data_IF_071808346844
#
_entry.id   IF_071808346844
#
_cell.length_a   1.000
_cell.length_b   1.000
_cell.length_c   1.000
_cell.angle_alpha   90.00
_cell.angle_beta   90.00
_cell.angle_gamma   90.00
#
_symmetry.space_group_name_H-M   'P 1'
#
loop_
_entity.id
_entity.type
_entity.pdbx_description
1 polymer ?
#
# COMPACT_ATOMS: atom_id res chain seq x y z
N UNK A 1 17.93 -19.96 7.75
CA UNK A 1 17.45 -19.87 6.30
C UNK A 1 16.71 -17.93 6.07
N UNK A 2 17.35 -17.58 5.00
CA UNK A 2 17.17 -16.04 5.42
C UNK A 2 15.37 -16.07 4.78
N UNK A 3 14.86 -14.81 5.60
CA UNK A 3 13.42 -14.26 5.68
C UNK A 3 12.71 -14.88 4.26
N UNK A 4 13.43 -14.89 3.13
CA UNK A 4 13.15 -14.74 2.20
C UNK A 4 11.97 -15.85 1.13
N UNK A 5 12.42 -17.18 2.76
CA UNK A 5 12.07 -18.71 1.92
C UNK A 5 10.84 -19.13 2.01
N UNK A 6 10.72 -18.61 3.56
CA UNK A 6 9.56 -18.65 4.54
C UNK A 6 8.53 -18.12 3.90
N UNK A 7 8.23 -16.79 2.91
CA UNK A 7 7.29 -16.31 2.15
C UNK A 7 7.08 -16.83 0.79
N UNK A 8 7.77 -17.90 0.67
CA UNK A 8 7.40 -18.28 -0.76
C UNK A 8 6.65 -19.03 -0.52
N UNK A 9 6.31 -20.15 1.19
CA UNK A 9 5.15 -21.08 1.18
C UNK A 9 4.14 -20.67 1.73
N UNK A 10 3.96 -19.49 2.53
CA UNK A 10 2.45 -19.24 3.06
C UNK A 10 1.73 -18.53 1.92
N UNK A 11 2.27 -17.94 0.91
CA UNK A 11 1.89 -17.73 -0.36
C UNK A 11 1.56 -18.32 -1.37
N UNK A 12 2.31 -19.22 -1.24
CA UNK A 12 2.43 -20.67 -2.27
C UNK A 12 0.78 -21.51 -2.40
N UNK A 13 0.50 -21.59 -1.03
CA UNK A 13 -0.53 -22.41 -0.19
C UNK A 13 -1.87 -22.22 -0.40
N UNK A 14 -2.28 -20.89 -0.91
CA UNK A 14 -3.88 -20.17 -1.02
C UNK A 14 -2.97 -20.26 -2.89
N UNK A 15 -2.23 -20.26 -3.72
CA UNK A 15 -2.50 -20.26 -5.38
C UNK A 15 -2.38 -21.24 -6.12
N UNK A 16 -2.60 -22.69 -5.31
CA UNK A 16 -2.34 -24.17 -6.45
C UNK A 16 -3.86 -24.72 -6.54
N UNK A 17 -4.61 -24.40 -6.24
CA UNK A 17 -5.74 -24.76 -6.08
C UNK A 17 -6.92 -24.15 -7.10
N UNK A 18 -6.76 -24.54 -8.40
CA UNK A 18 -7.52 -24.27 -9.29
C UNK A 18 -7.49 -22.94 -10.38
N UNK A 19 -5.99 -23.68 -11.42
CA UNK A 19 -5.87 -23.36 -12.53
C UNK A 19 -6.58 -24.25 -13.52
N UNK A 20 -7.66 -24.05 -13.63
CA UNK A 20 -8.66 -24.42 -14.74
C UNK A 20 -10.19 -23.52 -14.62
N UNK A 21 -9.94 -22.64 -16.03
CA UNK A 21 -10.63 -22.20 -16.41
C UNK A 21 -11.21 -20.69 -15.89
N UNK A 22 -12.03 -19.87 -17.09
CA UNK A 22 -12.28 -18.73 -17.08
C UNK A 22 -12.47 -17.54 -15.99
N UNK A 23 -11.34 -16.96 -15.99
CA UNK A 23 -11.41 -15.15 -15.73
C UNK A 23 -12.39 -14.90 -15.57
N UNK A 24 -12.80 -14.64 -14.40
CA UNK A 24 -14.67 -13.62 -14.41
C UNK A 24 -14.97 -12.77 -15.27
N UNK A 25 -15.67 -13.10 -15.74
CA UNK A 25 -16.15 -11.78 -17.24
C UNK A 25 -17.06 -11.15 -16.24
N UNK A 26 -16.39 -10.00 -16.50
CA UNK A 26 -17.10 -8.45 -16.07
C UNK A 26 -17.83 -8.18 -16.86
N UNK A 27 -19.30 -7.68 -16.67
CA UNK A 27 -20.54 -7.69 -17.74
C UNK A 27 -19.90 -5.78 -18.12
N UNK A 28 -20.52 -5.83 -19.39
CA UNK A 28 -20.12 -4.62 -19.92
C UNK A 28 -18.92 -4.27 -21.02
N UNK A 29 -18.98 -3.25 -21.82
CA UNK A 29 -17.25 -3.17 -22.56
C UNK A 29 -16.95 -1.59 -22.31
N UNK A 30 -16.99 -0.99 -21.21
CA UNK A 30 -16.55 -0.18 -20.87
C UNK A 30 -14.79 -0.69 -20.86
N UNK A 31 -14.38 0.63 -21.13
CA UNK A 31 -12.76 0.39 -20.61
C UNK A 31 -12.16 -0.13 -18.99
N UNK A 32 -13.29 0.83 -17.90
CA UNK A 32 -13.20 0.18 -16.70
C UNK A 32 -13.30 -1.61 -16.55
N UNK A 33 -14.46 -1.85 -16.83
CA UNK A 33 -14.63 -3.41 -16.89
C UNK A 33 -13.56 -4.00 -17.30
N UNK A 34 -13.21 -3.95 -18.31
CA UNK A 34 -12.45 -4.52 -19.33
C UNK A 34 -10.82 -4.25 -18.68
N UNK A 35 -10.43 -3.30 -17.94
CA UNK A 35 -9.28 -3.21 -17.10
C UNK A 35 -9.67 -4.36 -16.09
N UNK A 36 -10.92 -4.18 -15.12
CA UNK A 36 -10.93 -5.28 -14.38
C UNK A 36 -10.80 -6.87 -14.46
N UNK A 37 -11.22 -7.17 -16.10
CA UNK A 37 -11.05 -8.31 -16.31
C UNK A 37 -9.45 -8.63 -16.58
N UNK A 38 -9.09 -7.56 -17.46
CA UNK A 38 -7.53 -7.82 -17.49
C UNK A 38 -6.46 -7.93 -15.93
N UNK A 39 -7.28 -7.35 -15.11
CA UNK A 39 -6.32 -7.25 -13.90
C UNK A 39 -6.07 -8.88 -13.28
N UNK A 40 -7.70 -9.02 -13.04
CA UNK A 40 -7.84 -10.64 -12.71
C UNK A 40 -7.28 -11.79 -13.56
N UNK A 41 -7.08 -11.36 -14.89
CA UNK A 41 -6.86 -12.44 -15.85
C UNK A 41 -5.28 -12.43 -15.54
N UNK A 42 -4.54 -11.93 -15.34
CA UNK A 42 -3.20 -11.90 -14.99
C UNK A 42 -2.47 -11.65 -16.01
N UNK A 43 -1.51 -13.02 -16.41
CA UNK A 43 -1.08 -13.21 -17.55
C UNK A 43 -2.14 -13.67 -18.16
N UNK A 44 -3.02 -14.48 -17.77
CA UNK A 44 -4.28 -14.95 -18.99
C UNK A 44 -4.34 -14.26 -20.17
N UNK A 45 -5.64 -14.98 -20.85
CA UNK A 45 -6.03 -13.79 -22.14
C UNK A 45 -7.15 -13.32 -21.11
N UNK A 46 -7.31 -12.05 -21.92
CA UNK A 46 -8.93 -10.97 -21.55
C UNK A 46 -8.95 -10.32 -23.04
N UNK A 47 -10.20 -9.69 -23.08
CA UNK A 47 -10.82 -9.04 -23.71
C UNK A 47 -9.81 -7.83 -23.89
N UNK A 48 -9.26 -7.45 -23.20
CA UNK A 48 -8.82 -5.94 -23.27
C UNK A 48 -7.37 -6.29 -24.20
N UNK A 49 -6.49 -7.53 -23.78
CA UNK A 49 -5.26 -7.69 -24.22
C UNK A 49 -5.74 -8.18 -25.55
N UNK A 50 -6.74 -8.76 -26.47
CA UNK A 50 -7.45 -9.31 -27.31
C UNK A 50 -7.44 -7.55 -28.54
N UNK A 51 -7.87 -6.44 -27.73
CA UNK A 51 -8.33 -5.84 -28.92
C UNK A 51 -7.13 -4.65 -28.26
N UNK A 52 -5.24 -4.54 -27.51
CA UNK A 52 -5.02 -3.83 -27.66
C UNK A 52 -3.26 -4.21 -27.84
N UNK A 53 -2.50 -3.27 -28.15
CA UNK A 53 -1.06 -4.10 -28.36
C UNK A 53 -0.82 -4.51 -27.02
N UNK A 54 0.56 -5.04 -27.21
CA UNK A 54 1.33 -5.42 -25.70
C UNK A 54 2.30 -4.58 -25.61
N UNK A 55 2.19 -4.09 -23.94
CA UNK A 55 3.34 -2.72 -23.41
C UNK A 55 4.50 -2.81 -24.07
N UNK A 56 5.33 -2.15 -23.79
CA UNK A 56 6.37 -2.12 -23.13
C UNK A 56 6.83 -2.27 -22.01
N UNK A 57 7.86 -3.25 -21.42
CA UNK A 57 7.81 -3.12 -19.74
C UNK A 57 9.98 -3.25 -20.15
N UNK A 58 10.48 -2.68 -19.48
CA UNK A 58 11.91 -2.04 -19.99
C UNK A 58 12.23 -1.18 -18.30
N UNK A 59 13.42 -2.40 -17.83
CA UNK A 59 14.32 -1.81 -16.48
C UNK A 59 14.88 -0.59 -17.18
N UNK A 60 14.69 0.42 -15.64
CA UNK A 60 16.05 1.44 -16.15
C UNK A 60 16.73 2.30 -14.73
N UNK A 61 17.77 2.46 -14.99
CA UNK A 61 18.09 3.36 -13.79
C UNK A 61 18.14 4.85 -13.99
N UNK A 62 18.01 5.36 -12.85
CA UNK A 62 17.87 7.01 -12.88
C UNK A 62 18.14 7.96 -11.93
N UNK A 63 18.59 9.35 -11.94
CA UNK A 63 19.22 9.82 -10.70
C UNK A 63 18.36 10.92 -10.48
N UNK A 64 17.92 11.68 -9.38
CA UNK A 64 16.92 12.40 -8.94
C UNK A 64 17.85 13.05 -7.58
N UNK A 65 18.14 14.18 -7.51
CA UNK A 65 19.04 15.23 -6.98
C UNK A 65 20.43 14.28 -6.30
N UNK A 66 20.78 13.81 -7.43
CA UNK A 66 22.00 13.21 -7.14
C UNK A 66 21.99 11.44 -6.35
N UNK A 67 20.48 10.85 -5.65
CA UNK A 67 20.28 9.94 -5.68
C UNK A 67 19.54 9.20 -6.70
N UNK A 68 20.15 7.74 -6.68
CA UNK A 68 20.25 6.34 -7.70
C UNK A 68 18.60 5.84 -7.46
N UNK A 69 17.86 5.23 -8.57
CA UNK A 69 17.02 4.99 -8.49
C UNK A 69 17.00 3.37 -9.41
N UNK A 70 16.65 2.80 -9.56
CA UNK A 70 16.19 1.49 -10.49
C UNK A 70 14.60 1.40 -10.43
N UNK A 71 13.89 0.77 -11.87
CA UNK A 71 12.72 0.72 -11.84
C UNK A 71 12.33 0.02 -13.07
N UNK A 72 10.89 -0.17 -13.12
CA UNK A 72 10.34 -0.66 -14.72
C UNK A 72 9.03 0.25 -15.10
N UNK A 73 9.44 0.56 -16.44
CA UNK A 73 8.53 1.19 -16.84
C UNK A 73 7.67 0.47 -17.86
N UNK A 74 6.64 0.63 -17.85
CA UNK A 74 5.40 -0.01 -19.07
C UNK A 74 5.11 0.81 -19.66
N UNK A 75 5.39 0.85 -20.87
CA UNK A 75 5.08 2.05 -21.96
C UNK A 75 3.84 1.58 -23.28
N UNK A 76 2.67 2.43 -22.98
CA UNK A 76 2.07 1.88 -24.27
C UNK A 76 2.23 2.46 -25.71
N UNK A 77 2.23 1.38 -26.68
CA UNK A 77 2.35 1.38 -27.74
C UNK A 77 2.07 2.47 -28.63
N UNK A 78 0.80 3.06 -28.15
CA UNK A 78 0.36 4.22 -29.46
C UNK A 78 0.85 5.92 -28.35
N UNK A 79 2.05 5.80 -27.43
CA UNK A 79 2.20 6.83 -26.33
C UNK A 79 1.06 7.22 -25.39
N UNK A 80 2.12 7.66 -24.46
CA UNK A 80 1.33 7.91 -22.85
C UNK A 80 -0.17 8.94 -23.20
N UNK A 81 -0.96 8.76 -22.62
CA UNK A 81 -1.83 9.97 -22.45
C UNK A 81 -1.50 10.91 -20.97
N UNK A 82 -1.48 9.94 -19.78
CA UNK A 82 -0.94 10.28 -18.58
C UNK A 82 -0.02 9.13 -18.31
N UNK A 83 1.20 9.83 -17.32
CA UNK A 83 2.52 8.88 -16.41
C UNK A 83 1.38 8.53 -14.84
N UNK A 84 1.87 7.97 -14.28
CA UNK A 84 1.40 7.19 -12.74
C UNK A 84 2.37 6.15 -12.73
N UNK A 85 2.78 6.81 -11.25
CA UNK A 85 3.94 6.33 -10.16
C UNK A 85 2.90 4.98 -9.34
N UNK A 86 3.80 4.12 -9.72
CA UNK A 86 2.98 2.69 -8.87
C UNK A 86 3.50 2.60 -7.39
N UNK A 87 3.21 2.84 -6.56
CA UNK A 87 4.31 2.31 -4.86
C UNK A 87 3.62 0.94 -4.84
N UNK A 88 4.55 -0.32 -4.43
CA UNK A 88 3.99 -1.60 -3.90
C UNK A 88 4.22 -1.34 -2.32
N UNK A 89 3.02 -2.11 -1.69
CA UNK A 89 3.09 -2.36 -0.37
C UNK A 89 4.06 -3.22 0.05
N UNK A 90 3.97 -3.37 1.31
CA UNK A 90 5.21 -4.17 1.75
C UNK A 90 5.62 -5.62 1.48
N UNK A 91 6.33 -6.26 0.57
CA UNK A 91 6.09 -6.96 0.11
C UNK A 91 7.35 -7.36 -0.78
N UNK A 92 8.05 -8.76 -0.59
CA UNK A 92 9.65 -9.05 -1.14
C UNK A 92 9.88 -9.00 -2.07
N UNK A 93 8.41 -9.25 -3.00
CA UNK A 93 8.33 -9.47 -4.55
C UNK A 93 8.69 -7.71 -5.00
N UNK A 94 8.21 -6.87 -4.26
CA UNK A 94 8.56 -5.22 -4.73
C UNK A 94 7.73 -4.98 -6.28
N UNK A 95 8.49 -4.29 -6.63
CA UNK A 95 7.95 -4.32 -8.33
C UNK A 95 7.74 -5.66 -9.51
N UNK A 96 7.97 -6.58 -8.85
CA UNK A 96 7.88 -8.23 -9.94
C UNK A 96 6.55 -8.76 -8.83
N UNK A 97 6.06 -7.92 -8.02
CA UNK A 97 4.38 -8.81 -7.48
C UNK A 97 3.59 -8.70 -8.65
N UNK A 98 3.48 -10.28 -9.09
CA UNK A 98 2.49 -10.35 -10.25
C UNK A 98 1.53 -9.71 -10.27
N UNK A 99 0.65 -9.22 -9.15
CA UNK A 99 -0.59 -8.21 -9.05
C UNK A 99 -0.44 -7.16 -9.77
N UNK A 100 0.99 -6.30 -9.11
CA UNK A 100 1.10 -5.28 -9.26
C UNK A 100 1.63 -4.72 -10.71
N UNK A 101 2.53 -6.09 -11.47
CA UNK A 101 2.94 -6.21 -12.87
C UNK A 101 1.54 -6.52 -13.63
N UNK A 102 0.56 -7.01 -13.05
CA UNK A 102 -1.12 -7.07 -13.85
C UNK A 102 -1.29 -5.68 -14.08
N UNK A 103 -1.43 -4.79 -12.95
CA UNK A 103 -2.04 -3.56 -12.90
C UNK A 103 -1.19 -2.66 -13.66
N UNK A 104 0.09 -2.63 -13.79
CA UNK A 104 0.77 -2.09 -14.65
C UNK A 104 1.15 -2.13 -16.09
N UNK A 105 0.39 -3.20 -16.80
CA UNK A 105 0.69 -3.42 -18.14
C UNK A 105 -1.06 -3.28 -18.22
N UNK A 106 -2.10 -3.19 -17.19
CA UNK A 106 -3.21 -2.99 -18.15
C UNK A 106 -3.43 -1.82 -18.41
N UNK A 107 -2.74 -1.02 -16.70
CA UNK A 107 -2.51 0.53 -17.41
C UNK A 107 -2.29 1.15 -18.42
N UNK A 108 -0.84 0.45 -18.69
CA UNK A 108 -0.35 0.66 -19.85
C UNK A 108 -0.81 0.42 -21.39
N UNK A 109 -2.04 -0.46 -21.34
CA UNK A 109 -2.83 -0.73 -22.43
C UNK A 109 -3.61 0.53 -22.22
N UNK A 110 -4.27 0.92 -21.14
CA UNK A 110 -5.42 2.03 -21.42
C UNK A 110 -4.66 3.52 -21.30
N UNK A 111 -3.37 3.57 -22.04
CA UNK A 111 -2.51 4.51 -22.60
C UNK A 111 -1.82 5.08 -20.91
N UNK A 112 -1.78 4.51 -19.60
CA UNK A 112 -0.80 5.41 -18.68
C UNK A 112 0.78 4.95 -18.99
N UNK A 113 1.28 5.70 -19.38
CA UNK A 113 2.96 5.53 -19.04
C UNK A 113 2.98 4.83 -17.60
N UNK A 114 3.23 3.65 -16.92
CA UNK A 114 3.48 3.48 -15.59
C UNK A 114 5.15 3.16 -15.01
N UNK A 115 5.38 4.00 -13.98
CA UNK A 115 6.52 3.78 -13.50
C UNK A 115 6.31 3.71 -12.22
N UNK A 116 7.31 1.63 -12.34
CA UNK A 116 7.39 1.05 -11.23
C UNK A 116 8.53 0.68 -10.29
N UNK A 117 8.94 1.55 -9.38
CA UNK A 117 9.80 1.39 -8.56
C UNK A 117 10.35 0.41 -7.84
N UNK A 118 11.69 0.34 -7.79
CA UNK A 118 12.65 -0.84 -7.16
C UNK A 118 12.95 -0.33 -5.54
N UNK A 119 12.04 -0.19 -4.56
CA UNK A 119 12.01 0.28 -3.53
C UNK A 119 12.72 -0.41 -2.38
N UNK A 120 13.69 -0.43 -2.20
CA UNK A 120 14.88 -1.55 -1.03
C UNK A 120 14.04 -1.84 0.15
N UNK A 121 13.79 -0.21 0.81
CA UNK A 121 12.69 -0.23 1.99
C UNK A 121 11.63 -1.55 2.64
N UNK A 122 10.59 -1.32 1.75
CA UNK A 122 9.06 -2.14 1.67
C UNK A 122 9.87 -3.46 0.76
N UNK A 123 10.60 -3.86 0.19
CA UNK A 123 10.82 -5.09 -0.48
C UNK A 123 11.79 -5.83 0.61
N UNK A 124 12.88 -5.11 1.71
CA UNK A 124 13.02 -5.83 2.80
C UNK A 124 12.13 -6.01 4.40
N UNK A 125 10.70 -5.51 4.31
CA UNK A 125 10.07 -5.43 5.39
C UNK A 125 10.56 -4.24 6.03
N UNK A 126 11.15 -3.11 5.88
CA UNK A 126 11.52 -1.86 6.52
C UNK A 126 10.81 -0.47 5.89
N UNK A 127 9.96 -0.17 6.83
CA UNK A 127 9.30 1.25 6.27
C UNK A 127 9.92 2.26 7.03
N UNK A 128 10.27 3.63 6.49
CA UNK A 128 10.43 4.48 6.91
C UNK A 128 10.27 6.15 6.63
N UNK A 129 9.94 6.83 6.97
CA UNK A 129 9.91 8.56 6.81
C UNK A 129 10.54 8.86 5.89
N UNK A 130 11.59 8.42 5.18
CA UNK A 130 12.80 8.77 4.42
C UNK A 130 11.65 8.21 2.82
N UNK A 131 10.62 6.92 2.99
CA UNK A 131 10.53 6.27 1.43
C UNK A 131 9.39 7.41 1.31
N UNK A 132 9.09 8.52 2.02
CA UNK A 132 8.32 9.71 1.12
C UNK A 132 9.38 10.36 0.74
N UNK A 133 9.97 10.76 0.68
CA UNK A 133 11.33 11.31 -0.36
C UNK A 133 11.88 10.40 -1.63
N UNK A 134 11.73 9.06 -1.66
CA UNK A 134 11.86 8.27 -2.45
C UNK A 134 11.02 8.38 -3.50
N UNK A 135 9.84 8.43 -3.23
CA UNK A 135 8.08 8.22 -4.06
C UNK A 135 8.14 9.61 -4.94
N UNK A 136 8.38 10.87 -3.75
CA UNK A 136 8.06 12.64 -4.42
C UNK A 136 9.81 12.25 -5.58
N UNK A 137 10.96 11.57 -5.51
CA UNK A 137 11.95 11.82 -6.30
C UNK A 137 11.34 10.58 -7.25
N UNK A 138 10.77 9.78 -7.24
CA UNK A 138 10.40 8.64 -8.46
C UNK A 138 9.28 9.59 -9.28
N UNK A 139 8.52 10.39 -8.61
CA UNK A 139 7.59 11.57 -9.01
C UNK A 139 7.97 12.37 -10.10
N UNK A 140 9.13 13.18 -9.71
CA UNK A 140 9.69 14.32 -10.43
C UNK A 140 10.29 13.41 -11.35
N UNK A 141 11.06 12.18 -11.59
CA UNK A 141 11.35 11.46 -12.91
C UNK A 141 10.58 11.75 -13.40
N UNK A 142 9.43 10.94 -13.28
CA UNK A 142 8.09 10.63 -14.33
C UNK A 142 7.57 12.01 -15.23
N UNK A 143 7.36 13.10 -14.65
CA UNK A 143 6.75 14.30 -14.88
C UNK A 143 8.05 14.69 -15.85
N UNK A 144 9.09 14.96 -15.41
CA UNK A 144 9.90 15.78 -15.86
C UNK A 144 10.02 14.81 -17.40
N UNK A 145 9.67 13.91 -17.50
CA UNK A 145 9.53 13.31 -19.31
C UNK A 145 8.50 13.20 -20.23
N UNK A 146 7.99 14.07 -20.98
CA UNK A 146 6.97 14.62 -21.78
C UNK A 146 6.39 13.14 -22.70
N UNK A 147 7.03 12.10 -22.90
CA UNK A 147 6.76 10.65 -23.53
C UNK A 147 6.57 9.70 -22.33
N UNK A 148 6.18 10.27 -21.34
CA UNK A 148 6.06 9.58 -19.78
C UNK A 148 4.89 10.49 -19.12
N UNK A 149 4.90 11.51 -18.77
CA UNK A 149 3.62 12.47 -18.69
C UNK A 149 3.92 13.41 -19.57
N UNK A 150 2.91 13.34 -20.96
CA UNK A 150 2.49 14.63 -21.45
C UNK A 150 1.38 15.41 -20.64
N UNK A 151 2.39 16.79 -21.30
CA UNK A 151 1.85 18.53 -20.63
C UNK A 151 1.43 18.27 -19.00
N UNK A 152 2.04 17.17 -18.15
CA UNK A 152 2.68 17.16 -17.15
C UNK A 152 1.19 16.24 -16.55
N UNK A 153 0.62 16.04 -17.24
CA UNK A 153 -0.19 14.78 -16.22
C UNK A 153 0.44 13.44 -16.05
N UNK A 154 0.16 13.58 -14.66
CA UNK A 154 0.61 12.58 -14.09
C UNK A 154 0.25 12.43 -12.69
N UNK A 155 -0.06 11.27 -12.12
CA UNK A 155 -0.23 10.93 -10.31
C UNK A 155 0.42 9.90 -10.10
N UNK A 156 0.01 9.78 -8.72
CA UNK A 156 0.74 8.99 -8.14
C UNK A 156 -0.37 7.63 -7.41
N UNK A 157 0.51 6.26 -7.68
CA UNK A 157 -0.64 5.07 -6.74
C UNK A 157 -0.16 4.41 -5.62
N UNK A 158 -0.40 4.05 -4.73
CA UNK A 158 -0.01 3.48 -3.47
C UNK A 158 -0.83 2.23 -2.83
N UNK A 159 -0.63 1.04 -2.81
CA UNK A 159 -0.72 -0.10 -2.35
C UNK A 159 -0.79 0.01 -0.70
N UNK A 160 -2.17 -0.79 0.01
CA UNK A 160 -1.38 -0.64 1.10
C UNK A 160 -0.45 -0.20 2.12
N UNK A 161 0.43 -0.45 2.72
CA UNK A 161 1.42 0.69 3.18
C UNK A 161 1.98 1.97 2.35
N UNK A 162 1.96 1.70 1.23
CA UNK A 162 2.42 2.42 -0.16
C UNK A 162 1.57 3.41 -0.07
N UNK A 163 0.27 3.52 0.33
CA UNK A 163 -0.62 5.18 0.34
C UNK A 163 -0.09 5.46 1.09
N UNK A 164 0.24 5.58 2.36
CA UNK A 164 0.83 6.30 2.95
C UNK A 164 1.88 7.40 2.58
N UNK A 165 3.09 6.75 2.10
CA UNK A 165 3.70 7.01 1.71
C UNK A 165 3.74 8.24 0.15
N UNK A 166 2.81 8.02 -0.90
CA UNK A 166 2.50 8.92 -1.67
C UNK A 166 1.25 9.91 -1.54
N UNK A 167 0.46 9.84 0.02
CA UNK A 167 -0.24 11.05 0.42
C UNK A 167 1.02 11.96 0.69
N UNK A 168 1.91 11.71 1.29
CA UNK A 168 2.62 12.55 2.02
C UNK A 168 3.92 12.92 1.04
N UNK A 169 4.15 12.45 0.01
CA UNK A 169 5.14 12.55 -0.94
C UNK A 169 4.07 13.59 -1.84
N UNK A 170 3.12 13.40 -1.57
CA UNK A 170 2.21 14.83 -2.45
C UNK A 170 1.70 15.85 -1.73
N UNK A 171 2.45 16.19 -0.68
CA UNK A 171 1.99 17.19 0.05
C UNK A 171 3.88 18.08 0.00
N UNK A 172 4.47 17.41 -0.71
CA UNK A 172 6.21 17.54 -0.89
C UNK A 172 6.25 18.75 -1.51
N UNK A 173 7.04 20.21 -1.04
CA UNK A 173 6.66 21.49 -1.88
C UNK A 173 7.15 21.33 -3.30
N UNK A 174 8.13 20.31 -3.82
CA UNK A 174 8.79 20.32 -4.92
C UNK A 174 7.77 19.74 -5.60
N UNK A 175 6.87 19.17 -5.56
CA UNK A 175 6.32 18.34 -6.59
C UNK A 175 4.52 18.13 -6.40
N UNK A 176 4.30 18.81 -5.38
CA UNK A 176 2.21 18.73 -4.85
C UNK A 176 1.91 19.72 -6.06
N UNK A 177 2.06 20.72 -6.86
CA UNK A 177 1.59 21.40 -7.70
C UNK A 177 1.35 20.70 -8.83
N UNK A 178 2.41 19.75 -9.19
CA UNK A 178 2.33 18.98 -10.33
C UNK A 178 1.53 17.20 -10.36
N UNK A 179 1.28 17.00 -9.19
CA UNK A 179 0.58 15.47 -8.46
C UNK A 179 -1.01 15.98 -9.15
N UNK A 180 -1.44 15.92 -9.88
CA UNK A 180 -2.62 15.71 -10.29
C UNK A 180 -3.71 14.89 -9.46
N UNK A 181 -3.73 13.35 -8.66
CA UNK A 181 -4.09 12.74 -8.80
C UNK A 181 -3.59 11.34 -7.75
N UNK A 182 -4.04 11.37 -6.74
CA UNK A 182 -3.56 9.86 -6.20
C UNK A 182 -4.38 8.70 -5.82
N UNK A 183 -4.04 7.94 -6.11
CA UNK A 183 -4.95 6.35 -6.15
C UNK A 183 -4.64 5.41 -4.48
N UNK A 184 -5.06 5.64 -3.69
CA UNK A 184 -4.86 4.77 -2.49
C UNK A 184 -5.40 3.88 -2.43
N UNK A 185 -5.11 2.43 -2.37
CA UNK A 185 -5.79 1.11 -2.22
C UNK A 185 -5.63 0.73 -0.73
N UNK A 186 -6.63 0.08 -0.23
CA UNK A 186 -5.86 -0.41 0.75
C UNK A 186 -5.57 0.60 2.37
N UNK A 187 -5.29 1.31 2.14
CA UNK A 187 -4.09 2.35 2.56
C UNK A 187 -4.61 2.72 4.56
N UNK A 188 -3.73 3.66 4.88
CA UNK A 188 -4.06 4.30 6.44
C UNK A 188 -4.08 5.90 6.45
N UNK A 189 -5.10 6.22 6.87
CA UNK A 189 -4.84 7.75 7.56
C UNK A 189 -3.98 7.78 8.74
N UNK A 190 -4.43 7.29 9.99
CA UNK A 190 -4.14 7.52 11.17
C UNK A 190 -3.18 6.20 12.06
N UNK A 191 -1.91 5.91 11.91
CA UNK A 191 -1.11 4.83 11.95
C UNK A 191 -1.51 4.25 13.55
N UNK A 192 -1.65 5.29 14.44
CA UNK A 192 -1.84 5.08 15.91
C UNK A 192 -3.17 3.90 15.34
N UNK A 193 -4.36 4.46 14.70
CA UNK A 193 -5.63 3.44 14.96
C UNK A 193 -4.92 2.13 14.30
N UNK A 194 -4.32 2.22 13.14
CA UNK A 194 -3.96 0.94 12.68
C UNK A 194 -3.04 0.46 13.55
N UNK A 195 -2.10 0.68 14.40
CA UNK A 195 -1.44 -0.20 15.77
C UNK A 195 -2.78 -0.80 16.64
N UNK A 196 -3.11 0.30 16.71
CA UNK A 196 -4.47 -0.30 17.82
C UNK A 196 -5.32 -1.19 17.10
N UNK A 197 -5.39 -1.16 15.93
CA UNK A 197 -6.31 -2.72 15.45
C UNK A 197 -4.95 -3.74 15.04
N UNK A 198 -4.03 -3.74 14.58
CA UNK A 198 -3.65 -4.95 14.59
C UNK A 198 -3.00 -5.51 15.58
N UNK A 199 -2.98 -4.99 16.68
CA UNK A 199 -2.79 -5.12 18.09
C UNK A 199 -3.50 -5.79 18.97
N UNK A 200 -5.24 -5.36 18.59
CA UNK A 200 -5.96 -5.52 19.80
C UNK A 200 -7.93 -5.93 18.79
N UNK A 201 -7.55 -5.72 17.56
CA UNK A 201 -8.78 -6.47 16.94
C UNK A 201 -9.73 -4.76 16.98
N UNK A 202 -9.40 -4.12 17.51
CA UNK A 202 -10.54 -2.89 17.74
C UNK A 202 -9.97 -1.69 16.71
N UNK A 203 -11.22 -1.13 16.06
CA UNK A 203 -11.08 -0.08 14.68
C UNK A 203 -12.51 0.97 15.32
N UNK A 204 -12.40 1.86 14.35
CA UNK A 204 -13.49 2.41 14.05
C UNK A 204 -14.06 3.49 15.16
N UNK A 205 -13.32 4.25 16.16
CA UNK A 205 -13.81 4.88 17.29
C UNK A 205 -14.14 6.23 17.01
N UNK A 206 -13.39 6.80 16.31
CA UNK A 206 -13.30 8.20 16.03
C UNK A 206 -14.18 8.80 14.45
N UNK A 207 -15.07 7.87 13.55
CA UNK A 207 -15.84 7.99 12.45
C UNK A 207 -16.84 9.59 12.91
N UNK A 208 -16.26 10.26 12.44
CA UNK A 208 -17.55 11.37 13.03
C UNK A 208 -18.76 11.21 12.37
N UNK A 209 -19.27 9.90 11.63
CA UNK A 209 -21.03 9.95 11.25
C UNK A 209 -21.63 8.62 12.22
N UNK A 210 -20.11 8.09 12.66
CA UNK A 210 -20.75 6.95 13.48
C UNK A 210 -19.89 6.71 14.96
N UNK A 211 -20.02 8.26 15.22
CA UNK A 211 -19.47 8.14 16.71
C UNK A 211 -20.14 6.95 18.10
N UNK A 212 -19.07 6.75 18.80
CA UNK A 212 -18.81 5.19 19.34
C UNK A 212 -19.65 3.88 19.37
N UNK A 213 -19.27 3.74 17.57
CA UNK A 213 -19.40 2.48 17.40
C UNK A 213 -17.87 1.63 17.41
N UNK A 214 -17.29 1.17 18.09
CA UNK A 214 -16.34 0.35 18.37
C UNK A 214 -16.60 -1.22 17.52
N UNK A 215 -15.78 -1.06 16.42
CA UNK A 215 -15.30 -2.51 15.65
C UNK A 215 -14.80 -3.17 16.21
N UNK A 216 -14.89 -4.84 16.36
CA UNK A 216 -13.94 -5.62 16.53
C UNK A 216 -13.81 -6.61 15.29
N UNK A 217 -12.72 -7.21 15.08
CA UNK A 217 -12.25 -8.00 14.10
C UNK A 217 -10.82 -9.12 14.79
N UNK A 218 -10.97 -9.76 14.10
CA UNK A 218 -9.63 -10.79 13.95
C UNK A 218 -8.29 -10.08 12.96
N UNK A 219 -7.50 -9.32 13.56
CA UNK A 219 -6.58 -8.92 12.60
C UNK A 219 -5.85 -9.76 12.23
N UNK A 220 -5.32 -9.68 11.09
CA UNK A 220 -4.30 -10.64 10.05
C UNK A 220 -2.87 -10.46 11.05
N UNK A 221 -2.38 -11.62 11.37
CA UNK A 221 -0.86 -11.30 12.67
C UNK A 221 0.44 -10.65 10.86
N UNK A 222 0.17 -10.57 9.73
CA UNK A 222 1.36 -10.01 9.36
C UNK A 222 1.66 -8.60 8.98
N UNK A 223 0.89 -8.01 9.69
CA UNK A 223 1.23 -6.38 9.89
C UNK A 223 1.82 -6.22 11.08
N UNK A 224 1.57 -7.00 11.82
CA UNK A 224 2.19 -6.95 13.27
C UNK A 224 4.07 -7.32 13.31
N UNK A 225 3.83 -8.45 12.76
CA UNK A 225 5.20 -9.01 12.95
C UNK A 225 5.84 -8.02 11.87
N UNK A 226 5.86 -7.37 10.78
CA UNK A 226 6.64 -6.64 9.52
C UNK A 226 6.87 -5.14 10.50
N UNK A 227 5.73 -5.25 11.37
CA UNK A 227 5.97 -3.78 12.09
C UNK A 227 6.94 -3.75 13.43
N UNK A 228 7.18 -5.10 13.84
CA UNK A 228 8.34 -5.91 14.72
C UNK A 228 9.57 -5.91 13.80
N UNK A 229 9.57 -6.31 12.75
CA UNK A 229 11.20 -6.62 12.12
C UNK A 229 11.42 -5.33 11.78
N UNK A 230 10.61 -4.65 11.53
CA UNK A 230 11.50 -3.04 10.76
C UNK A 230 11.83 -2.09 12.04
N UNK A 231 10.91 -2.11 13.05
CA UNK A 231 11.21 -1.45 14.31
C UNK A 231 12.33 -2.24 15.22
N UNK A 232 12.30 -3.37 15.11
CA UNK A 232 13.71 -4.27 16.25
C UNK A 232 15.29 -3.52 15.30
N UNK A 233 15.41 -3.30 14.15
CA UNK A 233 16.23 -2.16 13.72
C UNK A 233 16.45 -1.45 14.09
N UNK A 234 15.65 -0.18 14.50
CA UNK A 234 15.98 1.22 14.38
C UNK A 234 16.26 1.05 16.66
N UNK A 235 16.23 -0.62 17.10
CA UNK A 235 16.97 -0.20 18.55
C UNK A 235 18.58 -0.29 18.76
N UNK A 236 18.73 0.32 19.93
CA UNK A 236 20.35 0.65 19.91
C UNK A 236 20.91 -0.88 20.19
N UNK A 237 20.27 -1.56 21.14
CA UNK A 237 20.47 -2.56 21.32
C UNK A 237 21.11 -3.89 20.52
N UNK A 238 21.72 -4.29 20.07
CA UNK A 238 21.88 -5.48 18.92
C UNK A 238 21.55 -6.89 19.65
N UNK A 239 21.62 -7.41 21.17
CA UNK A 239 20.48 -8.72 21.55
C UNK A 239 19.47 -8.01 21.24
N UNK A 240 18.88 -7.21 21.71
CA UNK A 240 17.26 -7.05 21.81
C UNK A 240 16.72 -7.19 20.28
N UNK A 241 17.82 -6.71 18.94
CA UNK A 241 17.15 -6.37 17.64
C UNK A 241 17.32 -7.99 17.69
N UNK A 242 18.56 -8.67 17.68
CA UNK A 242 18.70 -10.35 17.70
C UNK A 242 17.30 -11.04 18.13
N UNK A 243 16.93 -10.79 19.41
CA UNK A 243 15.72 -11.16 19.99
C UNK A 243 14.12 -11.61 18.99
N UNK A 244 14.28 -10.41 19.18
CA UNK A 244 12.83 -9.75 18.45
C UNK A 244 12.75 -10.60 16.55
N UNK A 245 13.99 -10.47 15.87
CA UNK A 245 13.85 -10.85 15.10
C UNK A 245 13.81 -11.68 14.75
N UNK A 246 14.26 -12.78 15.68
CA UNK A 246 14.37 -14.72 15.86
C UNK A 246 12.56 -14.59 16.64
N UNK A 247 11.94 -13.80 17.22
CA UNK A 247 10.59 -14.30 17.12
C UNK A 247 9.62 -14.22 16.63
N UNK A 248 10.26 -12.91 15.63
CA UNK A 248 9.40 -12.51 14.19
C UNK A 248 9.73 -13.93 13.41
N UNK A 249 10.65 -14.86 13.28
CA UNK A 249 11.11 -15.84 12.24
C UNK A 249 10.50 -16.85 12.86
N UNK A 250 10.30 -16.96 14.21
CA UNK A 250 9.41 -18.05 15.14
C UNK A 250 8.28 -18.26 15.03
N UNK A 251 7.44 -17.06 14.81
CA UNK A 251 5.77 -16.59 14.77
C UNK A 251 5.44 -17.19 13.24
N UNK A 252 6.23 -16.66 12.59
CA UNK A 252 6.17 -16.46 10.74
C UNK A 252 6.04 -18.15 10.38
N UNK A 253 6.90 -18.74 10.94
CA UNK A 253 7.39 -20.42 10.93
C UNK A 253 6.35 -20.96 11.53
N UNK A 254 5.42 -20.67 12.29
CA UNK A 254 4.59 -21.51 13.26
C UNK A 254 5.00 -22.33 14.45
N UNK A 255 6.38 -21.52 14.48
CA UNK A 255 6.75 -22.48 16.02
C UNK A 255 6.32 -21.47 16.82
N UNK A 256 5.95 -22.17 18.26
CA UNK A 256 5.21 -21.44 19.41
C UNK A 256 6.58 -21.13 20.22
N UNK A 257 7.18 -19.51 20.47
CA UNK A 257 8.25 -19.57 20.96
C UNK A 257 7.34 -19.28 22.70
N UNK A 258 8.54 -19.36 23.16
CA UNK A 258 8.64 -19.11 24.97
C UNK A 258 8.73 -17.19 25.16
N UNK A 259 7.21 -17.47 25.22
CA UNK A 259 7.46 -15.78 25.38
C UNK A 259 7.98 -14.90 26.68
N UNK A 260 8.27 -15.82 27.76
CA UNK A 260 8.58 -16.08 29.14
C UNK A 260 10.14 -15.25 28.81
N UNK A 261 10.56 -16.66 28.05
CA UNK A 261 12.06 -16.15 28.04
C UNK A 261 12.56 -14.92 27.11
N UNK A 262 11.66 -14.90 25.93
CA UNK A 262 11.89 -13.63 25.02
C UNK A 262 11.72 -12.28 26.00
N UNK A 263 10.91 -12.09 26.41
CA UNK A 263 10.48 -10.98 27.63
C UNK A 263 11.87 -10.80 28.56
N UNK A 264 12.09 -11.94 29.01
CA UNK A 264 13.40 -11.96 30.08
C UNK A 264 14.49 -10.94 28.78
N UNK A 265 15.18 -12.12 28.15
CA UNK A 265 16.02 -11.50 27.31
C UNK A 265 16.28 -9.96 26.89
N UNK A 266 14.84 -9.21 26.64
CA UNK A 266 14.91 -8.33 26.33
C UNK A 266 15.36 -6.92 26.93
N UNK A 267 16.22 -6.14 26.84
CA UNK A 267 16.07 -4.63 27.45
C UNK A 267 14.77 -3.79 27.20
N UNK A 268 15.55 -2.63 28.02
CA UNK A 268 14.39 -1.39 28.32
C UNK A 268 13.51 -1.43 26.77
N UNK A 269 14.42 -0.50 25.51
CA UNK A 269 13.49 -0.13 25.08
C UNK A 269 13.00 -1.36 23.62
N UNK A 270 13.90 -2.97 23.72
CA UNK A 270 13.12 -4.35 22.81
C UNK A 270 11.56 -4.42 23.66
N UNK A 271 11.80 -4.37 25.32
CA UNK A 271 11.01 -4.56 26.38
C UNK A 271 9.24 -3.59 25.26
N UNK A 272 9.52 -2.56 25.74
CA UNK A 272 9.14 -1.39 25.05
C UNK A 272 7.90 -1.93 23.59
N UNK A 273 8.87 -2.08 22.39
CA UNK A 273 8.15 -2.75 21.28
C UNK A 273 7.60 -3.63 21.34
N UNK A 274 8.07 -5.08 22.30
CA UNK A 274 7.01 -5.81 22.65
C UNK A 274 5.89 -6.20 23.24
N UNK A 275 6.20 -5.21 24.48
CA UNK A 275 4.42 -4.77 25.12
C UNK A 275 3.54 -3.99 24.41
N UNK A 276 3.99 -3.63 23.27
CA UNK A 276 3.34 -2.69 22.64
C UNK A 276 2.33 -3.86 21.89
N UNK A 277 3.58 -4.51 20.97
CA UNK A 277 2.64 -5.63 20.17
C UNK A 277 2.32 -6.92 20.38
N UNK A 278 2.58 -7.17 21.96
CA UNK A 278 1.48 -8.35 22.60
C UNK A 278 0.85 -7.72 23.51
N UNK A 279 0.31 -6.49 23.47
CA UNK A 279 -1.01 -5.48 24.24
C UNK A 279 -2.51 -6.23 23.24
N UNK A 280 -3.82 -6.95 24.12
CA UNK A 280 -4.66 -7.04 23.58
C UNK A 280 -5.89 -5.55 24.19
N UNK A 281 -5.88 -4.99 24.74
CA UNK A 281 -6.40 -3.98 25.41
C UNK A 281 -6.14 -2.62 24.44
N UNK A 282 -6.88 -1.91 23.61
CA UNK A 282 -7.01 -0.78 22.96
C UNK A 282 -6.73 0.35 23.91
N UNK A 283 -6.98 0.40 24.95
CA UNK A 283 -6.89 1.59 26.34
C UNK A 283 -5.43 1.95 26.12
N UNK A 284 -4.57 0.92 26.42
CA UNK A 284 -3.32 0.76 26.70
C UNK A 284 -2.72 0.98 25.63
N UNK A 285 -3.09 1.29 24.02
CA UNK A 285 -1.97 1.22 23.30
C UNK A 285 -1.56 2.78 23.09
N UNK A 286 -2.33 3.97 23.46
CA UNK A 286 -1.39 5.47 23.31
C UNK A 286 -0.21 5.31 24.39
N UNK A 287 -0.65 4.79 25.60
CA UNK A 287 0.53 4.78 26.71
C UNK A 287 2.35 3.96 26.15
N UNK A 288 2.12 3.06 25.58
CA UNK A 288 2.55 2.13 25.13
C UNK A 288 3.34 2.25 24.01
N UNK A 289 2.77 3.20 22.91
CA UNK A 289 3.38 4.09 22.10
C UNK A 289 4.38 5.26 22.42
N UNK A 290 4.01 5.91 23.82
CA UNK A 290 4.72 6.89 23.94
C UNK A 290 5.89 6.16 25.30
N UNK A 291 5.72 4.73 25.51
CA UNK A 291 7.11 4.18 25.54
C UNK A 291 8.13 4.04 24.61
N UNK A 292 7.97 3.70 23.54
CA UNK A 292 8.78 3.30 22.31
C UNK A 292 9.99 4.29 22.54
N UNK A 293 11.19 4.03 21.64
CA UNK A 293 12.79 4.70 21.43
C UNK A 293 11.90 5.67 20.95
N UNK A 294 12.64 7.35 20.87
CA UNK A 294 12.66 8.44 20.43
C UNK A 294 12.95 8.20 18.97
N UNK A 295 13.43 7.18 18.40
CA UNK A 295 13.73 6.95 16.97
C UNK A 295 12.69 5.97 16.65
N UNK A 296 12.23 5.18 17.07
CA UNK A 296 10.87 4.80 16.28
C UNK A 296 9.53 5.52 16.48
N UNK A 297 9.42 6.51 17.46
CA UNK A 297 8.83 7.32 17.20
C UNK A 297 7.90 8.33 16.00
N UNK A 298 9.79 8.57 16.18
CA UNK A 298 9.75 9.30 14.93
C UNK A 298 9.64 9.22 13.31
N UNK A 299 10.05 7.94 13.29
CA UNK A 299 9.45 7.37 12.15
C UNK A 299 8.29 7.24 11.96
N UNK A 300 7.19 6.71 13.05
CA UNK A 300 6.15 6.60 13.12
C UNK A 300 4.85 8.36 12.92
N UNK A 301 5.25 9.09 13.77
CA UNK A 301 5.01 10.52 13.19
C UNK A 301 5.12 10.99 11.66
N UNK A 302 6.66 10.46 11.31
CA UNK A 302 6.93 10.51 10.00
C UNK A 302 6.12 10.42 8.67
N UNK A 303 5.35 9.26 9.16
CA UNK A 303 4.76 8.45 8.56
C UNK A 303 3.27 8.42 8.19
N UNK A 304 2.49 9.11 9.90
CA UNK A 304 1.54 9.23 9.86
C UNK A 304 0.70 9.99 9.27
N UNK A 305 0.50 9.87 8.18
CA UNK A 305 -0.75 11.39 7.28
C UNK A 305 -1.44 11.63 8.28
N UNK A 306 -2.12 11.55 9.66
CA UNK A 306 -3.14 12.56 10.15
C UNK A 306 -2.63 13.36 11.08
N UNK A 307 -0.75 13.55 11.09
CA UNK A 307 0.02 14.41 11.73
C UNK A 307 0.39 16.07 10.62
N UNK A 308 0.13 15.27 9.17
CA UNK A 308 0.49 15.79 8.58
C UNK A 308 -0.79 17.47 8.06
N UNK A 309 -0.18 18.44 7.70
CA UNK A 309 -1.46 19.52 7.05
C UNK A 309 -1.97 19.17 5.56
N UNK A 310 -3.12 18.37 5.64
CA UNK A 310 -3.79 17.97 4.12
C UNK A 310 -4.57 19.07 3.47
N UNK A 311 -4.52 20.33 3.85
CA UNK A 311 -4.76 21.28 3.40
C UNK A 311 -4.05 21.92 2.11
N UNK A 312 -2.64 21.37 2.27
CA UNK A 312 -1.75 21.91 1.12
C UNK A 312 -1.70 20.47 0.00
N UNK A 313 -2.46 19.34 0.34
CA UNK A 313 -2.67 18.36 -0.79
C UNK A 313 -3.59 18.73 -2.05
N UNK A 314 -3.24 19.34 -3.32
CA UNK A 314 -3.69 19.78 -4.55
C UNK A 314 -4.14 18.87 -5.21
N UNK A 315 -3.89 17.36 -5.08
CA UNK A 315 -4.31 16.26 -6.07
C UNK A 315 -6.10 16.14 -5.59
N UNK A 316 -6.32 15.38 -6.55
CA UNK A 316 -7.76 14.95 -6.79
C UNK A 316 -7.71 13.13 -6.11
N UNK A 317 -7.98 12.77 -5.05
CA UNK A 317 -7.76 11.35 -4.15
C UNK A 317 -8.77 10.46 -4.59
N UNK A 318 -8.27 9.75 -4.98
CA UNK A 318 -9.31 8.38 -5.24
C UNK A 318 -9.01 7.00 -4.29
N UNK A 319 -9.85 6.94 -3.67
CA UNK A 319 -9.69 5.79 -1.93
C UNK A 319 -10.19 4.98 -2.83
N UNK A 320 -10.06 3.50 -2.82
CA UNK A 320 -10.50 2.20 -2.65
C UNK A 320 -10.29 1.45 -1.58
N UNK A 321 -11.20 0.66 -0.65
CA UNK A 321 -10.60 -0.14 0.08
C UNK A 321 -12.00 -1.12 0.71
N UNK A 322 -11.84 -2.51 0.84
CA UNK A 322 -12.00 -3.60 1.28
C UNK A 322 -12.91 -3.28 2.48
N UNK A 323 -14.47 -3.57 2.92
CA UNK A 323 -15.04 -3.60 4.12
C UNK A 323 -14.23 -5.01 4.91
N UNK A 324 -13.66 -5.50 4.33
CA UNK A 324 -13.62 -7.00 4.94
C UNK A 324 -11.81 -7.21 5.17
N UNK A 325 -10.85 -5.78 4.90
CA UNK A 325 -9.80 -5.34 5.44
C UNK A 325 -8.80 -5.64 6.85
N UNK A 326 -7.90 -6.89 6.83
CA UNK A 326 -8.05 -7.66 7.95
C UNK A 326 -7.05 -7.39 8.35
N UNK A 327 -6.13 -6.53 7.61
CA UNK A 327 -4.71 -5.93 7.96
C UNK A 327 -4.80 -4.46 8.54
N UNK A 328 -5.62 -3.54 7.74
CA UNK A 328 -5.96 -2.47 7.34
C UNK A 328 -7.34 -1.79 7.43
N UNK A 329 -7.97 -1.43 8.42
CA UNK A 329 -9.50 -1.40 8.45
C UNK A 329 -9.84 -0.09 7.66
N UNK A 330 -10.85 -0.49 6.67
CA UNK A 330 -11.45 0.40 5.43
C UNK A 330 -12.14 1.96 6.09
N UNK A 331 -12.48 1.99 7.54
CA UNK A 331 -12.45 3.21 8.41
C UNK A 331 -11.44 3.78 8.29
N UNK A 332 -10.21 3.90 7.99
CA UNK A 332 -8.68 4.72 7.49
C UNK A 332 -8.97 5.38 6.04
N UNK A 333 -9.67 4.78 5.17
CA UNK A 333 -10.38 5.45 4.33
C UNK A 333 -11.14 6.46 4.31
N UNK A 334 -12.37 6.36 5.49
CA UNK A 334 -13.50 7.11 5.70
C UNK A 334 -12.89 7.91 6.74
N UNK A 335 -11.90 7.80 7.16
CA UNK A 335 -10.98 9.12 7.96
C UNK A 335 -10.45 10.02 7.54
N UNK A 336 -9.62 9.60 5.79
CA UNK A 336 -9.12 10.49 5.63
C UNK A 336 -10.06 11.31 4.49
N UNK A 337 -10.93 10.61 3.81
CA UNK A 337 -11.97 11.04 2.90
C UNK A 337 -12.52 12.39 3.88
N UNK A 338 -12.86 12.15 5.14
CA UNK A 338 -13.22 12.88 5.62
C UNK A 338 -12.21 14.27 6.27
N UNK A 339 -11.01 14.12 6.33
CA UNK A 339 -9.88 15.00 6.33
C UNK A 339 -9.29 16.02 5.37
N UNK A 340 -9.61 15.18 4.08
CA UNK A 340 -9.79 15.87 3.19
C UNK A 340 -10.98 16.96 2.81
N UNK A 341 -10.82 18.39 2.03
CA UNK A 341 -11.66 18.87 1.25
C UNK A 341 -12.71 18.42 0.68
N UNK A 342 -13.78 19.01 0.86
CA UNK A 342 -15.07 18.81 0.28
C UNK A 342 -14.87 18.21 -0.92
N UNK A 343 -15.74 17.23 -1.85
CA UNK A 343 -15.17 17.20 -3.28
C UNK A 343 -13.88 16.43 -3.69
N UNK A 344 -12.74 16.75 -2.98
CA UNK A 344 -11.20 16.45 -2.94
C UNK A 344 -11.24 15.20 -3.20
N UNK A 345 -12.05 13.72 -2.74
CA UNK A 345 -11.85 12.80 -2.10
C UNK A 345 -13.07 11.91 -2.96
N UNK A 346 -12.92 11.06 -3.89
CA UNK A 346 -14.18 9.82 -3.64
C UNK A 346 -13.42 8.29 -3.15
N UNK A 347 -14.35 8.04 -2.32
CA UNK A 347 -14.56 6.83 -1.65
C UNK A 347 -15.41 5.84 -2.56
N UNK A 348 -14.62 4.79 -2.37
CA UNK A 348 -14.79 3.50 -3.06
C UNK A 348 -14.92 2.13 -2.12
N UNK A 349 -16.05 1.89 -1.71
CA UNK A 349 -16.13 0.89 -0.36
C UNK A 349 -16.64 -0.80 -1.24
N UNK A 350 -15.66 -1.40 -0.82
CA UNK A 350 -15.77 -3.20 -2.07
C UNK A 350 -15.92 -4.31 -0.63
N UNK A 351 -17.20 -5.03 -0.64
CA UNK A 351 -17.10 -5.81 0.44
C UNK A 351 -16.23 -7.25 -0.10
N UNK A 352 -16.58 -7.37 -1.00
CA UNK A 352 -15.35 -8.56 -1.45
C UNK A 352 -13.44 -8.34 -1.83
N UNK A 353 -13.32 -7.19 -1.31
CA UNK A 353 -11.80 -6.99 -1.30
C UNK A 353 -11.23 -7.48 0.21
N UNK A 354 -10.30 -8.17 0.25
CA UNK A 354 -9.83 -8.61 1.83
C UNK A 354 -8.10 -8.46 0.79
N UNK A 355 -8.13 -7.40 1.45
CA UNK A 355 -7.02 -6.15 1.57
C UNK A 355 -6.78 -6.10 0.12
N UNK A 356 -5.80 -6.81 -0.42
CA UNK A 356 -5.27 -6.62 -1.68
C UNK A 356 -6.01 -7.65 -2.86
N UNK A 357 -6.65 -8.91 -2.05
CA UNK A 357 -7.26 -9.88 -2.50
C UNK A 357 -8.28 -9.74 -3.12
N UNK A 358 -8.83 -9.20 -4.54
CA UNK A 358 -10.40 -9.19 -5.28
C UNK A 358 -10.76 -10.19 -5.22
N UNK A 359 -11.96 -10.80 -4.73
CA UNK A 359 -13.32 -12.09 -5.41
C UNK A 359 -14.35 -10.89 -5.03
N UNK A 360 -14.65 -10.11 -5.76
CA UNK A 360 -16.07 -9.36 -5.82
C UNK A 360 -17.35 -10.12 -5.52
N UNK A 361 -18.08 -9.95 -5.15
CA UNK A 361 -19.62 -10.10 -5.10
C UNK A 361 -20.38 -9.40 -6.26
N UNK A 362 -21.08 -9.78 -6.54
CA UNK A 362 -21.74 -9.27 -8.00
C UNK A 362 -21.99 -7.47 -7.62
N UNK A 363 -22.30 -7.14 -6.62
CA UNK A 363 -23.04 -6.11 -6.10
C UNK A 363 -21.74 -5.03 -6.14
N UNK A 364 -20.55 -5.51 -6.00
CA UNK A 364 -19.13 -4.38 -5.28
C UNK A 364 -18.87 -4.30 -7.25
N UNK A 365 -18.64 -5.37 -8.04
CA UNK A 365 -18.64 -4.62 -9.75
C UNK A 365 -19.01 -3.09 -10.38
N UNK A 366 -20.24 -2.81 -9.85
CA UNK A 366 -20.73 -1.23 -10.44
C UNK A 366 -19.34 -0.02 -9.40
N UNK A 367 -19.31 -0.37 -8.39
CA UNK A 367 -18.29 0.48 -7.60
C UNK A 367 -16.87 0.49 -7.78
N UNK A 368 -16.16 -1.02 -8.37
CA UNK A 368 -15.33 -1.01 -9.19
C UNK A 368 -14.97 -0.93 -10.35
N UNK A 369 -16.05 -0.45 -11.22
CA UNK A 369 -16.22 0.14 -12.60
C UNK A 369 -15.87 1.79 -11.87
N UNK A 370 -16.94 2.25 -11.28
CA UNK A 370 -16.58 3.43 -10.96
C UNK A 370 -15.35 3.80 -10.13
N UNK A 371 -14.81 3.04 -9.35
CA UNK A 371 -13.26 3.45 -9.29
C UNK A 371 -12.30 4.28 -10.29
N UNK A 372 -12.64 2.63 -11.24
CA UNK A 372 -11.77 2.72 -12.41
C UNK A 372 -11.86 3.82 -13.51
N UNK A 373 -13.28 4.05 -13.55
CA UNK A 373 -13.93 5.22 -14.58
C UNK A 373 -13.12 6.53 -13.90
N UNK A 374 -13.35 6.72 -12.52
CA UNK A 374 -12.47 7.79 -11.87
C UNK A 374 -10.82 7.80 -12.48
N UNK A 375 -10.13 6.62 -11.96
CA UNK A 375 -8.59 6.57 -12.57
C UNK A 375 -8.70 6.81 -14.10
N UNK A 376 -9.39 6.59 -14.67
CA UNK A 376 -9.16 6.57 -16.26
C UNK A 376 -9.58 7.94 -17.05
N UNK A 377 -10.62 8.03 -16.10
CA UNK A 377 -10.64 10.11 -16.44
C UNK A 377 -9.32 10.97 -16.58
N UNK A 378 -8.29 10.76 -15.39
CA UNK A 378 -7.31 11.29 -15.00
C UNK A 378 -6.36 11.55 -16.37
N UNK A 379 -6.46 10.45 -17.14
CA UNK A 379 -5.69 10.69 -18.62
C UNK A 379 -6.37 11.73 -19.77
N UNK A 380 -7.19 12.49 -19.57
CA UNK A 380 -7.69 12.96 -20.52
C UNK A 380 -7.89 14.38 -19.69
N UNK A 381 -7.54 14.83 -18.62
CA UNK A 381 -7.85 15.94 -17.59
C UNK A 381 -9.37 16.78 -17.79
N UNK A 382 -10.31 15.59 -17.97
CA UNK A 382 -11.70 15.99 -17.99
C UNK A 382 -12.94 15.83 -16.65
#
# INVERSE_FOLDING_TARGET
MPFSDYYRLAIMSILISGLSACSPRIPGDSEAALALEDIAAGVGSSRLKARTKTPSRQTIDFTVHGRGYTGDVYQPREGAQAGIVLIPGIASRGKDDPRLVAVANTLARLGFSALVPDLAGPRTFRFRASDVREVADVFSYLVSRSDMAPEGRAGIAGFSYGAGPVLLAALQTDIREQVRFVLAVGGYYDLRSVLTFFTTGYYGKDIKNEPGQVKHMVPNPYPKWVFMVSNADLLDDPDDQNTLHSLADDILSEVEPDMETVFADLGRDGRALYLLLTNDDPEHVPALIEKLSPRIRNELDGLDVARHDLSQLKARVILLHGREDDMIPYTESIALAHALAPGQAQLFLIDGLVHMDIKPYKHDIPHLIQAFDALLSERTGK
#
